data_IF_505991038182
#
_entry.id   IF_505991038182
#
_cell.length_a   1.000
_cell.length_b   1.000
_cell.length_c   1.000
_cell.angle_alpha   90.00
_cell.angle_beta   90.00
_cell.angle_gamma   90.00
#
_symmetry.space_group_name_H-M   'P 1'
#
loop_
_entity.id
_entity.type
_entity.pdbx_description
1 polymer ?
#
# COMPACT_ATOMS: atom_id res chain seq x y z
N UNK A 1 16.38 -57.04 16.76
CA UNK A 1 16.35 -55.63 16.70
C UNK A 1 16.25 -55.67 15.14
N UNK A 2 16.47 -56.08 14.16
CA UNK A 2 16.23 -55.76 12.62
C UNK A 2 14.90 -55.65 11.83
N UNK A 3 14.57 -55.99 12.73
CA UNK A 3 12.27 -55.69 12.37
C UNK A 3 12.12 -54.85 13.11
N UNK A 4 12.68 -54.55 14.04
CA UNK A 4 11.58 -52.79 14.69
C UNK A 4 12.49 -51.61 13.81
N UNK A 5 13.92 -52.17 13.86
CA UNK A 5 14.37 -50.77 12.72
C UNK A 5 13.87 -50.48 11.13
N UNK A 6 13.56 -51.41 10.82
CA UNK A 6 12.58 -51.26 9.33
C UNK A 6 11.13 -50.94 9.72
N UNK A 7 10.84 -50.61 10.57
CA UNK A 7 9.17 -50.32 11.43
C UNK A 7 9.55 -49.06 10.90
N UNK A 8 10.51 -48.76 12.28
CA UNK A 8 10.68 -47.51 12.59
C UNK A 8 11.11 -46.38 11.71
N UNK A 9 11.49 -46.99 10.49
CA UNK A 9 12.30 -46.14 9.10
C UNK A 9 11.09 -45.61 8.49
N UNK A 10 10.11 -47.04 8.41
CA UNK A 10 8.96 -46.63 6.90
C UNK A 10 7.98 -46.08 7.77
N UNK A 11 7.91 -45.93 9.53
CA UNK A 11 6.92 -44.55 10.10
C UNK A 11 7.29 -43.31 9.54
N UNK A 12 9.00 -42.95 9.94
CA UNK A 12 9.60 -42.29 9.59
C UNK A 12 9.79 -41.30 8.29
N UNK A 13 9.59 -42.29 7.48
CA UNK A 13 9.09 -41.89 5.84
C UNK A 13 7.85 -41.93 5.48
N UNK A 14 6.93 -41.99 5.94
CA UNK A 14 5.63 -42.03 5.88
C UNK A 14 5.14 -40.63 6.33
N UNK A 15 5.47 -40.37 7.94
CA UNK A 15 5.07 -39.19 8.61
C UNK A 15 5.91 -38.03 7.14
N UNK A 16 7.17 -37.69 7.19
CA UNK A 16 7.97 -36.96 6.23
C UNK A 16 7.50 -36.82 4.88
N UNK A 17 6.66 -38.18 4.48
CA UNK A 17 5.38 -37.56 2.98
C UNK A 17 4.69 -36.89 3.44
N UNK A 18 3.84 -37.55 4.61
CA UNK A 18 2.50 -36.82 4.67
C UNK A 18 2.50 -35.05 4.91
N UNK A 19 4.02 -34.81 5.68
CA UNK A 19 4.30 -33.52 6.20
C UNK A 19 4.56 -33.03 4.83
N UNK A 20 5.00 -33.13 3.65
CA UNK A 20 5.64 -32.67 2.45
C UNK A 20 4.31 -32.30 1.47
N UNK A 21 3.31 -33.49 1.80
CA UNK A 21 2.47 -33.22 0.60
C UNK A 21 1.13 -32.67 1.55
N UNK A 22 0.99 -32.07 3.12
CA UNK A 22 0.40 -30.89 3.32
C UNK A 22 0.90 -29.57 3.01
N UNK A 23 2.22 -29.29 2.45
CA UNK A 23 3.27 -28.24 2.63
C UNK A 23 2.55 -28.40 0.99
N UNK A 24 2.68 -29.11 0.08
CA UNK A 24 2.15 -28.67 -1.20
C UNK A 24 0.73 -28.75 -1.06
N UNK A 25 0.00 -28.57 -0.44
CA UNK A 25 -1.62 -28.92 -0.90
C UNK A 25 -1.81 -27.58 -0.32
N UNK A 26 -1.52 -26.97 1.00
CA UNK A 26 -2.04 -25.53 1.62
C UNK A 26 -1.41 -24.51 0.68
N UNK A 27 0.00 -24.45 -0.24
CA UNK A 27 0.67 -23.57 -1.30
C UNK A 27 -0.01 -23.72 -2.76
N UNK A 28 -0.58 -24.64 -2.79
CA UNK A 28 -1.71 -24.91 -4.09
C UNK A 28 -2.63 -24.04 -3.91
N UNK A 29 -3.20 -24.71 -2.66
CA UNK A 29 -4.95 -23.51 -2.27
C UNK A 29 -4.23 -22.48 -2.38
N UNK A 30 -3.62 -21.78 -1.60
CA UNK A 30 -3.02 -20.43 -1.60
C UNK A 30 -2.79 -20.03 -3.04
N UNK A 31 -2.21 -20.66 -3.83
CA UNK A 31 -1.98 -19.94 -4.97
C UNK A 31 -2.95 -20.36 -6.03
N UNK A 32 -4.24 -20.96 -5.80
CA UNK A 32 -4.98 -21.56 -7.03
C UNK A 32 -6.49 -20.14 -6.35
N UNK A 33 -5.91 -19.61 -5.12
CA UNK A 33 -7.15 -18.19 -5.04
C UNK A 33 -6.43 -16.99 -5.49
N UNK A 34 -5.18 -16.95 -5.75
CA UNK A 34 -4.80 -15.81 -6.77
C UNK A 34 -4.59 -16.41 -8.08
N UNK A 35 -5.72 -17.36 -8.50
CA UNK A 35 -5.67 -16.86 -9.95
C UNK A 35 -6.01 -15.98 -10.53
N UNK A 36 -5.08 -16.05 -11.79
CA UNK A 36 -4.07 -14.76 -12.71
C UNK A 36 -5.68 -14.05 -13.07
N UNK A 37 -6.52 -13.76 -13.09
CA UNK A 37 -7.65 -13.36 -13.66
C UNK A 37 -7.59 -11.49 -13.07
N UNK A 38 -6.96 -11.18 -14.27
CA UNK A 38 -6.89 -9.59 -14.23
C UNK A 38 -6.34 -8.66 -13.07
N UNK A 39 -4.96 -9.35 -12.99
CA UNK A 39 -4.43 -8.68 -12.28
C UNK A 39 -4.42 -6.91 -12.08
N UNK A 40 -4.95 -6.15 -13.42
CA UNK A 40 -4.37 -5.32 -13.59
C UNK A 40 -6.33 -4.04 -13.92
N UNK A 41 -7.31 -4.88 -13.27
CA UNK A 41 -8.47 -4.43 -13.52
C UNK A 41 -9.09 -3.82 -12.19
N UNK A 42 -9.26 -2.72 -12.14
CA UNK A 42 -10.29 -1.78 -10.92
C UNK A 42 -11.48 -2.72 -10.89
N UNK A 43 -11.98 -3.14 -9.53
CA UNK A 43 -12.91 -4.11 -9.25
C UNK A 43 -13.96 -3.09 -8.41
N UNK A 44 -14.97 -3.28 -9.05
CA UNK A 44 -16.63 -2.82 -8.39
C UNK A 44 -17.29 -3.78 -8.03
N UNK A 45 -17.45 -3.39 -6.46
CA UNK A 45 -18.39 -4.89 -5.51
C UNK A 45 -19.60 -4.16 -5.58
N UNK A 46 -20.45 -4.12 -5.84
CA UNK A 46 -22.27 -4.08 -5.46
C UNK A 46 -22.37 -4.86 -4.02
N UNK A 47 -22.81 -3.73 -3.05
CA UNK A 47 -23.87 -4.39 -1.83
C UNK A 47 -24.88 -4.27 -1.34
N UNK A 48 -26.02 -5.17 -1.75
CA UNK A 48 -27.06 -4.76 -1.48
C UNK A 48 -27.50 -4.59 0.15
N UNK A 49 -27.72 -3.36 0.91
CA UNK A 49 -27.94 -3.21 2.54
C UNK A 49 -29.46 -3.66 1.89
N UNK A 50 -30.04 -4.24 3.42
CA UNK A 50 -31.28 -4.54 3.22
C UNK A 50 -32.46 -3.30 3.44
N UNK A 51 -32.12 -2.47 3.86
CA UNK A 51 -32.66 -0.96 3.61
C UNK A 51 -32.90 -0.08 2.94
N UNK A 52 -32.98 -0.42 1.12
CA UNK A 52 -33.43 -0.20 0.00
C UNK A 52 -32.18 0.65 -0.11
N UNK A 53 -30.39 1.16 0.37
CA UNK A 53 -29.34 1.69 0.12
C UNK A 53 -28.32 1.03 -0.30
N UNK A 54 -28.15 0.76 -1.53
CA UNK A 54 -27.42 0.19 -2.40
C UNK A 54 -25.89 0.72 -2.17
N UNK A 55 -25.04 -0.16 -1.19
CA UNK A 55 -23.50 0.31 -1.30
C UNK A 55 -22.55 -0.15 -2.11
N UNK A 56 -21.13 0.45 -2.27
CA UNK A 56 -20.00 -0.52 -3.15
C UNK A 56 -19.12 -0.20 -2.29
N UNK A 57 -18.49 -0.81 -2.68
CA UNK A 57 -16.87 -1.24 -2.30
C UNK A 57 -15.90 -0.76 -3.88
N UNK A 58 -15.33 -0.13 -3.89
CA UNK A 58 -14.05 0.44 -4.95
C UNK A 58 -12.55 -0.35 -4.54
N UNK A 59 -12.04 -1.17 -5.38
CA UNK A 59 -10.51 -1.62 -4.79
C UNK A 59 -10.16 -1.91 -6.31
N UNK A 60 -8.37 -1.35 -5.90
CA UNK A 60 -7.76 -1.29 -7.09
C UNK A 60 -6.53 -2.05 -7.04
N UNK A 61 -5.98 -2.80 -8.02
CA UNK A 61 -4.36 -3.18 -7.88
C UNK A 61 -2.95 -1.85 -7.69
N UNK A 62 -3.36 -0.76 -8.17
CA UNK A 62 -3.04 0.74 -7.85
C UNK A 62 -2.84 1.16 -6.57
N UNK A 63 -3.66 0.64 -5.47
CA UNK A 63 -4.47 0.95 -4.39
C UNK A 63 -4.25 0.01 -3.33
N UNK A 64 -3.07 -0.65 -3.48
CA UNK A 64 -3.62 -1.90 -2.40
C UNK A 64 -3.25 -1.42 -0.73
N UNK A 65 -4.69 -1.60 -0.11
CA UNK A 65 -4.73 -1.28 1.30
C UNK A 65 -5.75 -0.46 1.23
N UNK A 66 -5.91 0.22 0.41
CA UNK A 66 -7.32 1.06 0.45
C UNK A 66 -8.17 0.68 -0.25
N UNK A 67 -9.27 0.91 0.21
CA UNK A 67 -11.30 0.28 -0.21
C UNK A 67 -11.85 1.52 -0.03
N UNK A 68 -12.39 2.19 -1.18
CA UNK A 68 -13.44 3.17 -1.50
C UNK A 68 -14.79 2.25 -1.30
N UNK A 69 -15.68 3.60 0.29
CA UNK A 69 -16.60 2.86 0.06
C UNK A 69 -17.70 4.02 -0.11
N UNK A 70 -18.87 3.76 -0.63
CA UNK A 70 -19.99 4.89 -1.12
C UNK A 70 -21.19 4.37 -1.24
N UNK A 71 -21.87 5.36 -1.94
CA UNK A 71 -23.42 4.91 -2.30
C UNK A 71 -23.13 5.16 -3.70
N UNK A 72 -24.51 3.62 -4.25
CA UNK A 72 -24.67 3.54 -5.69
C UNK A 72 -26.09 3.86 -5.89
N UNK A 73 -25.87 5.02 -6.90
CA UNK A 73 -27.60 4.44 -7.80
C UNK A 73 -27.25 4.38 -8.68
N UNK A 74 -28.10 3.43 -9.17
CA UNK A 74 -28.35 2.76 -10.38
C UNK A 74 -29.45 3.74 -11.54
N UNK A 75 -28.74 3.51 -12.54
CA UNK A 75 -29.50 4.58 -13.71
C UNK A 75 -29.81 3.77 -15.11
N UNK A 76 -30.25 3.84 -15.79
CA UNK A 76 -30.75 3.59 -17.03
C UNK A 76 -29.42 3.03 -18.15
N UNK A 77 -28.52 3.36 -17.82
CA UNK A 77 -27.40 3.55 -18.46
C UNK A 77 -26.22 2.87 -17.85
N UNK A 78 -26.16 2.68 -16.83
CA UNK A 78 -25.32 2.45 -15.50
C UNK A 78 -25.60 2.53 -14.20
N UNK A 79 -24.35 3.43 -13.18
CA UNK A 79 -24.25 3.63 -11.89
C UNK A 79 -23.62 5.06 -11.25
N UNK A 80 -24.01 5.82 -10.59
CA UNK A 80 -23.40 6.61 -10.11
C UNK A 80 -22.77 6.03 -8.98
N UNK A 81 -21.44 6.49 -8.28
CA UNK A 81 -20.76 5.91 -7.25
C UNK A 81 -20.27 7.05 -6.14
N UNK A 82 -20.67 7.36 -5.21
CA UNK A 82 -20.47 9.14 -4.34
C UNK A 82 -19.35 8.20 -3.50
N UNK A 83 -18.53 8.48 -3.36
CA UNK A 83 -17.06 8.30 -2.44
C UNK A 83 -17.54 8.69 -0.92
N UNK A 84 -18.00 7.87 -0.40
CA UNK A 84 -18.57 8.79 1.39
C UNK A 84 -17.29 8.68 2.23
N UNK A 85 -16.51 7.31 2.00
CA UNK A 85 -15.13 6.85 3.55
C UNK A 85 -14.65 6.28 2.16
N UNK A 86 -13.05 6.30 3.30
CA UNK A 86 -12.05 5.17 2.90
C UNK A 86 -11.72 3.87 3.90
N UNK A 87 -11.01 3.22 3.91
CA UNK A 87 -10.81 2.59 4.29
C UNK A 87 -9.35 2.24 4.13
N UNK A 88 -8.43 2.74 5.08
CA UNK A 88 -6.56 2.39 4.49
C UNK A 88 -6.41 1.39 5.75
N UNK A 89 -5.84 -0.07 5.16
CA UNK A 89 -5.46 -1.03 5.72
C UNK A 89 -3.76 -1.51 5.55
N UNK A 90 -2.59 -1.59 6.44
CA UNK A 90 -1.95 -2.41 6.14
C UNK A 90 -1.22 -3.26 7.25
N UNK A 91 -0.43 -4.22 6.60
CA UNK A 91 0.04 -5.20 7.98
C UNK A 91 1.69 -5.62 7.59
N UNK A 92 2.16 -5.53 8.73
CA UNK A 92 3.51 -6.01 8.68
C UNK A 92 3.87 -7.20 9.16
N UNK A 93 5.10 -7.98 9.49
CA UNK A 93 5.15 -9.22 10.55
C UNK A 93 4.89 -9.18 11.75
N UNK A 94 4.87 -7.42 12.54
CA UNK A 94 5.26 -6.84 13.55
C UNK A 94 3.66 -6.55 14.09
N UNK A 95 3.00 -5.79 13.08
CA UNK A 95 1.31 -5.44 13.44
C UNK A 95 0.99 -5.11 12.06
N UNK A 96 -0.17 -4.13 12.87
CA UNK A 96 -0.73 -3.48 11.56
C UNK A 96 -1.41 -2.19 11.74
N UNK A 97 -1.64 -1.62 10.59
CA UNK A 97 -2.52 -0.29 11.04
C UNK A 97 -4.00 -0.03 10.39
N UNK A 98 -5.31 0.13 11.08
CA UNK A 98 -6.43 0.11 10.46
C UNK A 98 -6.88 1.81 10.46
N UNK A 99 -7.10 2.21 9.56
CA UNK A 99 -7.91 3.87 9.33
C UNK A 99 -8.94 3.83 8.52
N UNK A 100 -10.01 4.82 9.04
CA UNK A 100 -11.23 5.17 8.39
C UNK A 100 -11.10 6.89 8.21
N UNK A 101 -11.14 7.07 6.98
CA UNK A 101 -11.15 8.15 6.37
C UNK A 101 -13.29 9.00 5.70
N UNK A 102 -13.01 10.05 6.11
CA UNK A 102 -13.85 10.79 5.66
C UNK A 102 -13.57 10.98 4.25
N UNK A 103 -14.07 11.09 2.79
CA UNK A 103 -13.91 11.29 1.62
C UNK A 103 -14.96 11.68 1.33
N UNK A 104 -14.75 12.44 -0.33
CA UNK A 104 -16.56 12.49 -0.97
C UNK A 104 -14.80 12.32 -2.82
N UNK A 105 -16.39 12.42 -2.93
CA UNK A 105 -15.57 12.61 -4.82
C UNK A 105 -17.10 11.31 -5.64
N UNK A 106 -16.83 11.31 -6.99
CA UNK A 106 -17.86 10.90 -7.53
C UNK A 106 -17.31 10.42 -9.06
N UNK A 107 -17.96 9.10 -8.66
CA UNK A 107 -17.47 8.44 -10.52
C UNK A 107 -18.74 7.58 -11.24
N UNK A 108 -19.07 7.74 -12.07
CA UNK A 108 -20.32 7.34 -13.13
C UNK A 108 -19.46 6.51 -13.97
N UNK A 109 -20.32 5.52 -13.55
CA UNK A 109 -19.92 4.18 -14.54
C UNK A 109 -20.96 3.85 -15.86
N UNK A 110 -20.60 3.18 -16.87
CA UNK A 110 -21.31 3.63 -17.86
C UNK A 110 -21.06 2.34 -18.63
N UNK A 111 -22.08 1.38 -19.06
CA UNK A 111 -21.92 0.41 -20.15
C UNK A 111 -22.12 0.78 -21.79
N UNK A 112 -20.92 0.26 -22.31
CA UNK A 112 -20.43 0.74 -23.77
C UNK A 112 -19.81 -0.71 -24.18
N UNK A 113 -21.07 -1.10 -25.42
CA UNK A 113 -20.11 -2.11 -26.45
C UNK A 113 -19.59 -3.37 -25.02
N UNK A 114 -20.47 -4.17 -24.04
CA UNK A 114 -20.31 -4.66 -23.37
C UNK A 114 -19.40 -4.54 -22.17
N UNK A 115 -18.91 -3.04 -22.31
CA UNK A 115 -17.45 -2.69 -21.50
C UNK A 115 -17.84 -1.94 -20.41
N UNK A 116 -17.96 -1.59 -18.87
CA UNK A 116 -17.97 -0.71 -18.30
C UNK A 116 -16.86 0.23 -18.10
N UNK A 117 -17.12 1.30 -18.43
CA UNK A 117 -16.35 2.92 -18.81
C UNK A 117 -16.41 3.78 -17.52
N UNK A 118 -15.79 4.18 -16.44
CA UNK A 118 -15.69 5.06 -16.19
C UNK A 118 -15.28 6.40 -16.05
N UNK A 119 -16.19 7.64 -15.28
CA UNK A 119 -15.40 9.25 -15.23
C UNK A 119 -15.86 9.41 -14.25
N UNK A 120 -14.74 10.52 -14.02
CA UNK A 120 -14.97 11.01 -12.62
C UNK A 120 -15.03 12.37 -12.81
N UNK A 121 -16.62 13.02 -12.23
CA UNK A 121 -17.44 13.87 -12.65
C UNK A 121 -17.08 14.86 -11.04
N UNK A 122 -16.88 14.61 -9.99
CA UNK A 122 -16.52 15.58 -8.84
C UNK A 122 -15.07 15.27 -8.05
N UNK A 123 -14.00 16.10 -8.21
CA UNK A 123 -13.06 16.09 -7.70
C UNK A 123 -13.33 15.06 -5.95
N UNK A 124 -12.24 14.24 -6.20
CA UNK A 124 -11.78 13.43 -4.48
C UNK A 124 -10.91 14.30 -3.56
N UNK A 125 -11.82 14.06 -2.64
CA UNK A 125 -10.68 14.80 -1.65
C UNK A 125 -11.10 13.62 -0.31
N UNK A 126 -9.95 14.18 0.32
CA UNK A 126 -9.67 13.74 2.21
C UNK A 126 -10.10 14.30 2.76
N UNK A 127 -10.96 14.21 3.56
CA UNK A 127 -11.45 15.16 4.59
C UNK A 127 -10.43 14.79 6.36
N UNK A 128 -11.30 14.11 7.28
CA UNK A 128 -10.53 13.65 8.53
C UNK A 128 -10.26 12.00 8.65
N UNK A 129 -9.81 11.82 9.38
CA UNK A 129 -9.78 10.80 10.16
C UNK A 129 -10.78 10.31 11.10
N UNK A 130 -11.64 9.10 10.63
CA UNK A 130 -13.11 8.80 11.86
C UNK A 130 -12.01 8.15 13.04
N UNK A 131 -11.66 7.30 12.34
CA UNK A 131 -11.22 5.77 13.48
C UNK A 131 -9.42 5.56 13.18
N UNK A 132 -8.77 5.40 14.01
CA UNK A 132 -7.46 4.76 13.38
C UNK A 132 -7.35 3.74 14.61
N UNK A 133 -6.73 2.80 14.51
CA UNK A 133 -6.02 1.35 15.21
C UNK A 133 -4.77 0.96 14.72
N UNK A 134 -4.09 1.09 15.88
CA UNK A 134 -2.25 0.42 15.39
C UNK A 134 -2.22 -0.37 16.56
N UNK A 135 -1.38 -1.43 15.76
CA UNK A 135 -0.66 -2.52 16.58
C UNK A 135 0.74 -2.86 16.41
N UNK A 136 1.36 -2.39 17.34
CA UNK A 136 2.83 -2.41 17.02
C UNK A 136 3.23 -3.78 18.16
N UNK A 137 3.95 -5.04 17.68
CA UNK A 137 4.23 -6.54 18.34
C UNK A 137 3.05 -6.78 19.32
N UNK A 138 3.15 -6.47 20.54
CA UNK A 138 1.60 -7.36 21.33
C UNK A 138 1.43 -5.62 22.14
N UNK A 139 1.42 -4.27 21.68
CA UNK A 139 0.50 -3.07 22.01
C UNK A 139 -0.04 -3.30 20.89
N UNK A 140 -1.49 -2.49 21.95
CA UNK A 140 -2.62 -2.39 21.06
C UNK A 140 -3.02 -0.88 21.03
N UNK A 141 -3.08 -0.03 20.65
CA UNK A 141 -3.72 1.24 20.39
C UNK A 141 -4.90 1.78 19.17
N UNK A 142 -6.02 1.90 20.55
CA UNK A 142 -6.95 2.43 19.97
C UNK A 142 -7.69 3.49 20.46
N UNK A 143 -9.03 3.74 20.24
CA UNK A 143 -9.57 5.32 20.76
C UNK A 143 -9.11 6.18 19.94
N UNK A 144 -8.75 7.39 20.96
CA UNK A 144 -8.11 8.37 20.71
C UNK A 144 -6.62 8.55 20.57
N UNK A 145 -5.99 7.30 21.26
CA UNK A 145 -4.67 7.17 21.25
C UNK A 145 -4.71 6.68 20.18
N UNK A 146 -5.30 5.20 19.34
CA UNK A 146 -4.80 4.82 18.21
C UNK A 146 -5.41 5.46 17.10
N UNK A 147 -6.25 6.76 17.03
CA UNK A 147 -6.48 8.00 16.22
C UNK A 147 -5.73 8.59 15.74
N UNK A 148 -4.75 8.85 16.84
CA UNK A 148 -3.80 10.07 17.19
C UNK A 148 -2.43 9.18 16.46
N UNK A 149 -2.16 8.46 16.78
CA UNK A 149 -1.08 7.57 15.76
C UNK A 149 -1.23 6.91 14.71
N UNK A 150 -2.51 6.45 14.19
CA UNK A 150 -2.53 6.70 13.06
C UNK A 150 -2.32 8.14 12.38
N UNK A 151 -3.27 9.30 12.86
CA UNK A 151 -3.05 10.25 12.32
C UNK A 151 -2.00 10.68 12.17
N UNK A 152 -0.81 10.63 12.87
CA UNK A 152 0.52 11.21 12.79
C UNK A 152 1.32 10.36 11.52
N UNK A 153 1.08 9.15 11.31
CA UNK A 153 1.31 7.98 10.36
C UNK A 153 1.17 8.87 8.70
N UNK A 154 -0.23 8.81 8.98
CA UNK A 154 -0.26 9.08 7.60
C UNK A 154 -0.32 10.99 7.09
N UNK A 155 -0.30 11.50 7.76
CA UNK A 155 0.08 12.97 7.85
C UNK A 155 1.51 13.25 7.33
N UNK A 156 2.44 12.13 7.98
CA UNK A 156 3.97 12.32 7.67
C UNK A 156 3.96 11.42 6.06
N UNK A 157 3.77 10.60 5.61
CA UNK A 157 3.18 9.72 4.55
C UNK A 157 2.89 11.01 3.62
N UNK A 158 2.08 11.92 4.04
CA UNK A 158 1.45 12.52 3.01
C UNK A 158 2.40 13.77 2.55
N UNK A 159 2.96 14.32 3.53
CA UNK A 159 4.29 15.09 3.21
C UNK A 159 4.98 14.72 2.64
N UNK A 160 5.84 13.06 2.37
CA UNK A 160 6.77 12.53 1.91
C UNK A 160 5.65 12.16 0.38
N UNK A 161 4.80 12.17 0.27
CA UNK A 161 4.58 11.90 -1.07
C UNK A 161 4.50 13.10 -1.75
N UNK A 162 3.61 14.14 -1.02
CA UNK A 162 3.79 15.82 -1.49
C UNK A 162 5.37 16.27 -2.06
N UNK A 163 6.22 15.79 -1.40
CA UNK A 163 7.35 16.45 -1.25
C UNK A 163 8.08 15.53 -2.46
N UNK A 164 7.72 14.40 -2.87
CA UNK A 164 8.10 13.94 -4.11
C UNK A 164 7.72 14.10 -5.34
N UNK A 165 6.11 14.71 -5.49
CA UNK A 165 5.26 15.17 -6.20
C UNK A 165 5.55 16.40 -6.93
N UNK A 166 5.72 17.46 -5.43
CA UNK A 166 6.09 18.76 -6.06
C UNK A 166 7.31 19.67 -5.95
N UNK A 167 8.01 18.59 -5.00
CA UNK A 167 9.40 19.39 -5.20
C UNK A 167 10.55 18.69 -6.18
N UNK A 168 10.37 17.49 -6.01
CA UNK A 168 11.44 16.77 -6.80
C UNK A 168 11.12 16.26 -8.05
N UNK A 169 9.94 16.57 -8.32
CA UNK A 169 9.05 16.10 -9.75
C UNK A 169 9.05 14.73 -10.15
N UNK A 170 8.82 14.00 -9.40
CA UNK A 170 8.46 12.37 -9.54
C UNK A 170 7.56 12.36 -10.52
N UNK A 171 7.10 11.04 -11.42
CA UNK A 171 5.61 11.06 -11.74
C UNK A 171 4.65 11.14 -11.22
N UNK A 172 3.65 11.45 -11.78
CA UNK A 172 2.12 11.55 -11.00
C UNK A 172 1.83 9.90 -10.57
N UNK A 173 2.22 9.08 -11.28
CA UNK A 173 1.74 7.96 -11.05
C UNK A 173 2.57 6.31 -11.37
N UNK A 174 2.56 5.67 -10.36
CA UNK A 174 3.96 4.46 -10.55
C UNK A 174 2.78 3.17 -10.89
N UNK A 175 2.79 2.52 -12.13
CA UNK A 175 2.28 1.54 -12.26
C UNK A 175 1.91 0.15 -11.75
N UNK A 176 3.22 0.17 -10.60
CA UNK A 176 3.42 -1.02 -9.88
C UNK A 176 4.21 -0.47 -8.12
N UNK A 177 4.37 -1.19 -7.25
CA UNK A 177 5.05 -0.76 -6.11
C UNK A 177 6.11 -0.95 -6.10
N UNK A 178 6.96 -2.03 -6.78
CA UNK A 178 8.45 -2.19 -6.99
C UNK A 178 9.38 -0.53 -7.93
N UNK A 179 8.76 -0.79 -9.05
CA UNK A 179 9.16 1.00 -9.40
C UNK A 179 8.97 1.70 -8.50
N UNK A 180 8.40 2.33 -7.47
CA UNK A 180 8.55 3.01 -6.39
C UNK A 180 9.31 3.24 -5.61
N UNK A 181 9.36 1.81 -5.28
CA UNK A 181 10.40 1.52 -3.84
C UNK A 181 11.98 1.53 -4.53
N UNK A 182 11.98 1.28 -6.10
CA UNK A 182 13.44 1.41 -6.49
C UNK A 182 14.11 2.64 -6.51
N UNK A 183 12.57 3.70 -6.64
CA UNK A 183 12.91 5.23 -6.90
C UNK A 183 13.42 6.11 -5.27
N UNK A 184 12.04 5.44 -4.78
CA UNK A 184 11.85 6.36 -3.49
C UNK A 184 12.97 5.82 -2.63
N UNK A 185 13.47 4.98 -2.53
CA UNK A 185 14.44 3.85 -0.92
C UNK A 185 16.27 4.66 -1.64
N UNK A 186 16.39 4.39 -2.14
CA UNK A 186 17.70 4.44 -2.67
C UNK A 186 17.89 5.96 -2.23
N UNK A 187 16.89 7.09 -2.91
CA UNK A 187 17.01 8.45 -2.65
C UNK A 187 16.71 8.87 -1.26
N UNK A 188 15.94 8.62 -0.37
CA UNK A 188 15.58 8.72 1.03
C UNK A 188 16.80 7.93 2.61
N UNK A 189 17.18 6.65 1.77
CA UNK A 189 17.80 6.00 2.42
C UNK A 189 18.76 5.34 1.87
N UNK A 190 20.25 6.28 1.48
CA UNK A 190 21.45 5.97 0.70
C UNK A 190 21.94 4.98 1.47
N UNK A 191 21.78 4.96 3.20
CA UNK A 191 22.66 4.11 3.68
C UNK A 191 21.99 2.77 4.27
N UNK A 192 20.84 2.62 3.28
CA UNK A 192 20.47 1.42 3.42
C UNK A 192 20.96 -0.04 2.40
N UNK A 193 22.44 -0.63 2.89
CA UNK A 193 23.52 -1.77 2.09
C UNK A 193 22.08 -2.17 1.65
N UNK A 194 21.26 -3.33 1.95
CA UNK A 194 20.53 -4.28 2.50
C UNK A 194 19.81 -4.54 1.29
N UNK A 195 19.39 -2.93 0.80
CA UNK A 195 17.80 -2.69 -0.17
C UNK A 195 18.53 -2.93 -1.83
N UNK A 196 19.61 -2.16 -1.76
CA UNK A 196 20.33 -1.85 -3.29
C UNK A 196 22.19 -2.83 -3.69
N UNK A 197 22.35 -2.93 -5.16
CA UNK A 197 23.09 -3.26 -5.32
C UNK A 197 24.11 -1.85 -5.72
N UNK A 198 25.38 -1.89 -5.64
CA UNK A 198 26.17 -0.98 -5.66
C UNK A 198 26.20 -0.05 -7.25
N UNK A 199 25.56 -0.65 -7.83
CA UNK A 199 25.19 0.10 -9.38
C UNK A 199 24.44 1.11 -9.20
N UNK A 200 22.78 0.84 -9.41
CA UNK A 200 22.00 1.29 -8.78
C UNK A 200 22.20 2.50 -7.94
N UNK A 201 22.71 2.22 -7.12
CA UNK A 201 23.39 3.78 -6.22
C UNK A 201 23.92 4.35 -7.26
N UNK A 202 25.30 4.55 -7.47
CA UNK A 202 25.84 5.11 -8.45
C UNK A 202 24.95 5.78 -9.47
N UNK A 203 24.20 5.10 -9.99
CA UNK A 203 23.36 6.35 -11.21
C UNK A 203 22.42 7.11 -10.79
N UNK A 204 21.55 6.70 -9.55
CA UNK A 204 21.05 7.43 -9.19
C UNK A 204 21.45 8.75 -8.77
N UNK A 205 22.59 8.87 -8.06
CA UNK A 205 23.44 9.83 -7.58
C UNK A 205 24.23 10.28 -8.84
N UNK A 206 24.12 9.89 -10.05
CA UNK A 206 25.27 10.46 -11.07
C UNK A 206 24.03 11.06 -12.09
N UNK A 207 22.73 11.15 -12.02
CA UNK A 207 21.80 12.00 -12.68
C UNK A 207 21.28 12.47 -11.78
N UNK A 208 21.21 12.62 -10.42
CA UNK A 208 20.38 13.71 -10.02
C UNK A 208 21.98 14.94 -9.44
N UNK A 209 23.04 15.01 -9.59
CA UNK A 209 23.97 15.84 -9.62
C UNK A 209 23.65 16.07 -7.83
N UNK A 210 23.41 14.69 -6.91
CA UNK A 210 23.44 14.85 -5.86
C UNK A 210 24.91 14.52 -5.48
N UNK A 211 26.33 14.71 -4.78
CA UNK A 211 27.18 13.95 -4.51
C UNK A 211 27.23 13.37 -3.67
N UNK A 212 26.49 12.23 -3.20
CA UNK A 212 26.11 11.24 -2.02
C UNK A 212 27.57 10.79 -1.32
N UNK A 213 28.63 12.17 -0.92
CA UNK A 213 29.71 11.92 -0.43
C UNK A 213 29.34 10.59 1.16
N UNK A 214 29.55 9.63 1.46
CA UNK A 214 29.52 8.78 2.16
C UNK A 214 30.64 9.31 3.77
N UNK A 215 31.69 10.06 3.56
CA UNK A 215 32.93 9.73 4.24
C UNK A 215 32.81 11.03 5.02
N UNK A 216 32.19 12.19 5.21
CA UNK A 216 32.73 13.43 5.95
C UNK A 216 31.10 14.40 6.82
N UNK A 217 30.39 13.31 7.16
CA UNK A 217 29.07 13.95 7.85
C UNK A 217 28.62 13.19 9.18
N UNK A 218 28.24 14.41 9.82
CA UNK A 218 27.77 13.85 11.78
C UNK A 218 27.02 12.34 10.88
N UNK A 219 26.39 11.68 11.98
CA UNK A 219 26.31 10.53 11.95
C UNK A 219 25.28 9.90 13.22
N UNK A 220 23.90 10.41 12.94
CA UNK A 220 23.05 9.88 14.34
C UNK A 220 22.45 8.62 13.59
N UNK A 221 22.95 7.59 15.17
CA UNK A 221 21.92 6.40 14.88
C UNK A 221 20.53 6.19 15.24
N UNK A 222 19.17 5.79 14.31
CA UNK A 222 18.27 6.01 14.71
C UNK A 222 17.67 4.54 14.40
N UNK A 223 16.32 3.86 14.60
CA UNK A 223 16.34 2.92 13.74
C UNK A 223 16.72 1.74 13.27
N UNK A 224 18.14 1.42 13.76
CA UNK A 224 18.82 0.24 13.52
C UNK A 224 19.99 0.76 12.38
N UNK A 225 20.07 1.76 12.25
CA UNK A 225 21.07 2.72 10.78
C UNK A 225 21.51 3.61 11.41
N UNK A 226 22.87 3.79 10.95
CA UNK A 226 23.39 5.36 11.01
C UNK A 226 23.15 6.20 9.71
N UNK A 227 22.47 7.02 10.50
CA UNK A 227 22.03 8.80 8.79
C UNK A 227 22.60 9.87 9.35
N UNK A 228 23.00 9.89 7.89
CA UNK A 228 23.67 11.47 7.50
C UNK A 228 22.79 12.31 7.60
N UNK A 229 23.88 13.18 8.90
CA UNK A 229 22.71 14.39 9.22
C UNK A 229 22.42 15.34 8.17
N UNK A 230 23.93 15.53 7.55
CA UNK A 230 24.23 16.57 6.20
C UNK A 230 23.43 16.42 5.32
N UNK A 231 23.39 15.09 4.76
CA UNK A 231 22.28 14.62 3.53
C UNK A 231 21.14 15.00 4.01
N UNK A 232 20.61 14.42 4.73
CA UNK A 232 19.43 15.43 4.91
C UNK A 232 19.07 16.46 5.27
N UNK A 233 20.13 17.62 5.06
CA UNK A 233 19.65 19.00 5.71
C UNK A 233 19.87 19.65 4.17
N UNK A 234 21.29 18.73 3.29
CA UNK A 234 21.10 19.23 1.94
C UNK A 234 19.97 18.82 0.91
N UNK A 235 19.67 17.64 1.48
CA UNK A 235 18.66 17.20 0.17
C UNK A 235 16.99 17.33 0.85
N UNK A 236 16.65 17.36 1.90
CA UNK A 236 15.27 17.12 2.05
C UNK A 236 14.31 18.65 2.95
N UNK A 237 13.40 19.15 2.66
CA UNK A 237 12.94 19.83 3.51
C UNK A 237 13.08 19.69 4.88
N UNK A 238 12.95 20.69 5.70
CA UNK A 238 12.73 21.20 6.98
C UNK A 238 12.38 20.01 7.89
N UNK A 239 10.79 20.13 7.41
CA UNK A 239 9.87 18.82 8.03
C UNK A 239 10.08 17.78 7.93
N UNK A 240 11.10 16.97 7.00
CA UNK A 240 11.30 15.79 7.00
C UNK A 240 12.64 15.15 7.57
N UNK A 241 13.69 16.45 7.66
CA UNK A 241 14.91 16.33 8.14
C UNK A 241 14.78 15.55 10.01
N UNK A 242 13.81 15.73 10.66
CA UNK A 242 14.27 15.42 11.82
C UNK A 242 13.20 13.64 11.98
N UNK A 243 12.92 13.41 10.89
CA UNK A 243 11.71 12.23 10.44
C UNK A 243 12.95 11.17 10.09
N UNK A 244 13.88 11.78 9.35
CA UNK A 244 14.03 10.86 8.65
C UNK A 244 15.55 10.43 9.59
N UNK A 245 16.44 11.32 10.47
CA UNK A 245 17.39 11.26 11.22
C UNK A 245 16.82 10.29 12.38
N UNK A 246 15.57 10.61 12.72
CA UNK A 246 15.27 9.88 13.76
C UNK A 246 14.86 8.13 13.73
N UNK A 247 15.00 8.07 12.13
CA UNK A 247 14.64 6.72 11.52
C UNK A 247 12.98 6.71 11.59
N UNK A 248 12.33 7.49 11.78
CA UNK A 248 10.61 7.48 11.57
C UNK A 248 10.64 7.26 10.15
N UNK A 249 10.62 7.66 9.07
CA UNK A 249 10.70 7.38 7.93
C UNK A 249 10.89 6.32 7.46
N UNK A 250 12.13 5.73 7.74
CA UNK A 250 12.13 4.47 7.35
C UNK A 250 11.70 2.86 8.00
N UNK A 251 11.25 3.48 9.22
CA UNK A 251 10.15 2.31 10.25
C UNK A 251 8.85 2.60 9.10
N UNK A 252 8.51 4.10 8.76
CA UNK A 252 6.87 3.74 8.05
C UNK A 252 7.33 3.10 6.53
N UNK A 253 9.00 3.09 6.17
CA UNK A 253 8.78 2.11 4.76
C UNK A 253 8.70 1.14 5.25
N UNK A 254 9.09 0.17 6.61
CA UNK A 254 9.15 -1.07 6.40
C UNK A 254 8.24 -1.34 6.75
N UNK A 255 7.29 -0.61 7.60
CA UNK A 255 5.68 -0.90 8.50
C UNK A 255 4.68 -0.80 7.19
N UNK A 256 4.78 0.48 6.85
CA UNK A 256 3.43 0.74 5.73
C UNK A 256 4.40 1.02 4.18
N UNK A 257 5.05 0.56 3.79
CA UNK A 257 5.05 1.02 1.84
C UNK A 257 4.08 0.69 1.15
N UNK A 258 3.25 -0.19 1.24
CA UNK A 258 1.48 -0.24 0.90
C UNK A 258 1.07 1.18 0.63
N UNK A 259 1.07 1.79 2.12
CA UNK A 259 0.15 2.34 1.70
C UNK A 259 0.68 3.75 1.52
N UNK A 260 1.93 4.01 1.86
CA UNK A 260 2.93 5.22 1.18
C UNK A 260 2.95 5.10 -0.69
N UNK A 261 3.20 3.89 -1.08
CA UNK A 261 2.76 3.63 -2.49
C UNK A 261 1.01 4.11 -2.68
N UNK A 262 0.42 3.18 -1.97
CA UNK A 262 -1.17 3.31 -2.17
C UNK A 262 -1.57 5.38 -2.46
N UNK A 263 -1.14 5.72 -1.42
CA UNK A 263 -1.59 6.98 -0.58
C UNK A 263 -0.74 7.99 -2.11
N UNK A 264 0.23 7.43 -2.73
CA UNK A 264 1.28 8.56 -3.17
C UNK A 264 -0.08 8.12 -4.70
N UNK A 265 -0.27 7.10 -4.92
CA UNK A 265 -1.52 6.89 -6.49
C UNK A 265 -2.76 7.36 -5.98
N UNK A 266 -3.47 7.35 -5.06
CA UNK A 266 -5.21 7.42 -4.69
C UNK A 266 -5.26 9.02 -5.36
N UNK A 267 -4.79 10.09 -5.39
CA UNK A 267 -5.48 10.93 -5.90
C UNK A 267 -5.45 10.84 -7.56
N UNK A 268 -4.30 10.49 -8.29
CA UNK A 268 -4.87 10.29 -9.56
C UNK A 268 -5.46 9.39 -10.02
N UNK A 269 -5.21 8.23 -9.29
CA UNK A 269 -6.24 6.67 -9.85
C UNK A 269 -7.51 7.17 -9.47
N UNK A 270 -8.29 7.86 -9.03
CA UNK A 270 -9.32 8.53 -8.84
C UNK A 270 -9.81 9.39 -9.25
N UNK A 271 -9.16 10.48 -9.62
CA UNK A 271 -9.34 11.72 -10.40
C UNK A 271 -8.87 11.69 -12.22
N UNK A 272 -7.95 11.31 -12.64
CA UNK A 272 -7.51 10.76 -13.61
C UNK A 272 -7.49 10.30 -14.35
N UNK A 273 -6.93 8.56 -13.97
CA UNK A 273 -6.50 7.43 -14.44
C UNK A 273 -7.90 6.40 -14.65
N UNK A 274 -8.75 6.83 -13.91
CA UNK A 274 -9.88 5.90 -14.44
C UNK A 274 -10.90 6.30 -15.53
N UNK A 275 -10.65 7.30 -16.35
CA UNK A 275 -11.28 7.95 -17.66
C UNK A 275 -11.06 6.99 -18.71
N UNK A 276 -11.86 6.37 -19.41
CA UNK A 276 -11.74 5.49 -20.51
C UNK A 276 -10.89 3.89 -20.28
N UNK A 277 -10.61 3.31 -19.13
CA UNK A 277 -10.48 2.29 -18.60
C UNK A 277 -11.51 1.62 -18.37
N UNK A 278 -11.54 0.33 -18.96
CA UNK A 278 -12.35 -1.30 -18.49
C UNK A 278 -12.73 -1.52 -17.17
N UNK A 279 -13.56 -1.53 -16.04
CA UNK A 279 -13.95 -2.09 -14.84
C UNK A 279 -14.54 -3.21 -14.90
N UNK A 280 -14.39 -4.24 -14.23
CA UNK A 280 -14.96 -5.01 -13.96
C UNK A 280 -15.51 -4.96 -12.65
N UNK A 281 -17.61 -5.47 -12.71
CA UNK A 281 -18.53 -5.27 -11.82
C UNK A 281 -18.84 -6.70 -11.17
N UNK A 282 -18.68 -6.42 -9.73
CA UNK A 282 -19.32 -8.23 -9.46
C UNK A 282 -20.40 -7.59 -8.62
N UNK A 283 -21.63 -8.61 -8.87
CA UNK A 283 -22.91 -8.06 -7.50
C UNK A 283 -22.63 -9.23 -6.79
N UNK A 284 -22.63 -8.65 -5.23
CA UNK A 284 -22.33 -9.24 -4.20
C UNK A 284 -24.20 -10.33 -4.07
N UNK A 285 -24.48 -11.61 -4.29
CA UNK A 285 -25.46 -12.77 -3.87
C UNK A 285 -24.97 -12.46 -2.20
N UNK A 286 -26.53 -11.47 -1.36
CA UNK A 286 -26.50 -12.17 -0.36
C UNK A 286 -27.59 -13.92 0.00
#
# INVERSE_FOLDING_TARGET
>A
MKKYLRFVLITLAAAVVLFTLSCATVSARLRSTERESDKNNVQVTILKAENTEIKGELKSPYIPGITLHGEIEETEEGFSFYITKIRMFTNWPQGWTDAYYEASGHIVFQEQNDQWTAETTDTFELWDILKGEIRYYDAYFRGDEGLWKVKNRIDRIRKLNRFFKDEIGLPLFYPDKKGFAQELVPFLFPEAEKTFNGKERKMLFSETNLLYDQSEGERFEGGGLFWNTEYSQNILPEQLIPLRNSGTLWRDFEEASGLIYSLYNLEYIVNDWMEGKIFTTTRSRK
#
